data_IF_005845367561
#
_entry.id   IF_005845367561
#
_cell.length_a   1.000
_cell.length_b   1.000
_cell.length_c   1.000
_cell.angle_alpha   90.00
_cell.angle_beta   90.00
_cell.angle_gamma   90.00
#
_symmetry.space_group_name_H-M   'P 1'
#
loop_
_entity.id
_entity.type
_entity.pdbx_description
1 polymer ?
#
# COMPACT_ATOMS: atom_id res chain seq x y z
N UNK A 1 -22.42 -8.90 -15.73
CA UNK A 1 -22.38 -8.29 -13.98
C UNK A 1 -21.09 -9.33 -14.22
N UNK A 2 -19.83 -7.83 -13.60
CA UNK A 2 -18.38 -8.36 -13.58
C UNK A 2 -18.72 -9.01 -11.94
N UNK A 3 -18.85 -9.75 -11.29
CA UNK A 3 -18.70 -9.84 -9.92
C UNK A 3 -17.42 -9.12 -9.49
N UNK A 4 -17.99 -8.17 -9.09
CA UNK A 4 -16.56 -7.46 -8.16
C UNK A 4 -16.05 -8.33 -6.76
N UNK A 5 -14.96 -8.77 -7.28
CA UNK A 5 -14.12 -9.34 -5.69
C UNK A 5 -14.61 -8.66 -4.62
N UNK A 6 -15.17 -9.07 -3.52
CA UNK A 6 -15.03 -8.19 -2.06
C UNK A 6 -14.03 -7.90 -1.44
N UNK A 7 -13.12 -8.35 -1.60
CA UNK A 7 -11.87 -8.07 -1.17
C UNK A 7 -11.00 -6.40 -2.07
N UNK A 8 -11.68 -6.26 -3.27
CA UNK A 8 -11.14 -5.01 -3.29
C UNK A 8 -11.63 -3.74 -2.83
N UNK A 9 -12.61 -4.19 -1.83
CA UNK A 9 -13.34 -2.57 -1.67
C UNK A 9 -11.93 -1.60 -0.18
N UNK A 10 -11.72 -0.57 -0.31
CA UNK A 10 -11.15 0.31 0.61
C UNK A 10 -11.75 -0.47 1.84
N UNK A 11 -10.25 -0.46 2.63
CA UNK A 11 -10.61 -0.61 4.41
C UNK A 11 -10.80 0.57 5.13
N UNK A 12 -9.40 1.77 4.56
CA UNK A 12 -9.56 2.90 5.34
C UNK A 12 -8.91 3.46 4.02
N UNK A 13 -8.70 5.21 4.81
CA UNK A 13 -8.72 5.86 3.74
C UNK A 13 -7.47 7.13 4.26
N UNK A 14 -6.48 7.69 3.62
CA UNK A 14 -4.97 8.49 4.27
C UNK A 14 -5.54 9.34 2.88
N UNK A 15 -6.12 10.79 3.21
CA UNK A 15 -6.25 11.80 2.42
C UNK A 15 -7.15 11.72 1.42
N UNK A 16 -7.13 11.52 0.17
CA UNK A 16 -7.43 11.40 -0.56
C UNK A 16 -7.50 9.81 -1.30
N UNK A 17 -6.44 9.12 -0.67
CA UNK A 17 -6.19 7.52 -1.29
C UNK A 17 -7.08 6.77 -0.41
N UNK A 18 -7.37 5.65 -1.06
CA UNK A 18 -8.06 4.38 -0.43
C UNK A 18 -7.17 3.25 -0.31
N UNK A 19 -7.22 2.91 0.93
CA UNK A 19 -6.29 1.87 1.13
C UNK A 19 -7.10 0.58 1.98
N UNK A 20 -6.45 -0.70 1.56
CA UNK A 20 -6.45 -2.19 1.68
C UNK A 20 -5.35 -3.06 2.35
N UNK A 21 -5.71 -3.82 3.13
CA UNK A 21 -4.54 -4.33 3.51
C UNK A 21 -4.38 -5.88 2.01
N UNK A 22 -2.79 -5.14 1.80
CA UNK A 22 -2.52 -5.87 0.41
C UNK A 22 -2.05 -7.56 0.78
N UNK A 23 -1.49 -8.05 -0.43
CA UNK A 23 -0.59 -9.20 -0.26
C UNK A 23 0.69 -8.97 -0.03
N UNK A 24 1.64 -10.24 1.26
CA UNK A 24 2.92 -9.69 1.73
C UNK A 24 3.79 -10.70 0.27
N UNK A 25 2.81 -11.68 -0.58
CA UNK A 25 4.19 -11.37 -1.58
C UNK A 25 3.32 -11.93 -3.41
N UNK A 26 4.11 -11.06 -4.14
CA UNK A 26 5.48 -10.79 -4.62
C UNK A 26 6.03 -9.64 -3.42
N UNK A 27 7.48 -9.47 -3.02
CA UNK A 27 7.73 -8.25 -2.84
C UNK A 27 8.05 -7.02 -3.86
N UNK A 28 7.80 -5.95 -3.14
CA UNK A 28 7.76 -5.03 -4.34
C UNK A 28 6.64 -4.43 -4.58
N UNK A 29 6.16 -3.41 -5.68
CA UNK A 29 5.25 -2.88 -6.62
C UNK A 29 4.45 -3.87 -7.64
N UNK A 30 3.41 -4.16 -7.32
CA UNK A 30 2.77 -4.83 -8.41
C UNK A 30 1.04 -4.53 -8.64
N UNK A 31 1.19 -4.26 -9.88
CA UNK A 31 -0.44 -3.51 -9.94
C UNK A 31 -1.51 -5.07 -9.74
N UNK A 32 -2.37 -4.72 -9.12
CA UNK A 32 -3.65 -5.07 -8.88
C UNK A 32 -4.91 -4.57 -9.56
N UNK A 33 -6.19 -5.08 -9.54
CA UNK A 33 -7.68 -4.67 -9.65
C UNK A 33 -8.28 -3.19 -9.29
N UNK A 34 -8.03 -2.12 -9.14
CA UNK A 34 -7.98 -1.01 -9.47
C UNK A 34 -7.43 -0.51 -8.11
N UNK A 35 -5.92 -0.96 -8.08
CA UNK A 35 -5.12 -0.55 -7.60
C UNK A 35 -3.49 -0.96 -7.94
N UNK A 36 -2.69 -0.58 -6.60
CA UNK A 36 -1.49 -1.04 -6.51
C UNK A 36 -1.25 -1.97 -5.15
N UNK A 37 -0.33 -2.91 -5.19
CA UNK A 37 -0.03 -3.42 -3.62
C UNK A 37 1.72 -3.33 -4.38
N UNK A 38 1.73 -2.64 -2.62
CA UNK A 38 3.46 -2.15 -1.86
C UNK A 38 3.67 -3.75 -0.40
N UNK A 39 4.43 -4.53 -1.00
CA UNK A 39 5.09 -5.37 -0.41
C UNK A 39 6.45 -5.04 0.13
N UNK A 40 7.24 -4.85 0.90
CA UNK A 40 8.33 -4.66 1.68
C UNK A 40 8.74 -5.74 3.08
N UNK A 41 9.74 -5.83 2.87
CA UNK A 41 10.41 -6.80 4.31
C UNK A 41 11.72 -5.93 4.64
N UNK A 42 11.59 -6.03 5.89
CA UNK A 42 13.30 -5.78 6.41
C UNK A 42 13.05 -6.71 8.07
N UNK A 43 14.11 -7.20 8.67
CA UNK A 43 13.82 -7.88 9.71
C UNK A 43 14.24 -6.90 10.98
N UNK A 44 14.77 -5.76 10.96
CA UNK A 44 14.54 -4.74 12.05
C UNK A 44 14.35 -3.49 11.86
N UNK A 45 13.20 -3.32 10.83
CA UNK A 45 12.14 -2.09 10.67
C UNK A 45 11.41 -1.78 12.14
N UNK A 46 11.30 -0.59 12.51
CA UNK A 46 9.78 -0.59 13.28
C UNK A 46 9.03 0.05 12.83
N UNK A 47 8.61 0.50 11.62
CA UNK A 47 8.19 1.28 10.55
C UNK A 47 8.65 1.26 8.73
N UNK A 48 7.67 1.78 8.39
CA UNK A 48 7.78 1.91 6.69
C UNK A 48 7.26 3.17 6.31
N UNK A 49 7.60 3.60 5.53
CA UNK A 49 6.31 5.12 5.38
C UNK A 49 6.63 4.90 3.36
N UNK A 50 5.52 4.58 2.52
CA UNK A 50 5.27 4.66 1.61
C UNK A 50 5.22 6.50 1.13
N UNK A 51 6.47 6.82 -0.25
CA UNK A 51 6.52 8.19 -0.15
C UNK A 51 6.01 8.03 -1.73
N UNK A 52 5.04 8.47 -2.04
CA UNK A 52 3.90 8.57 -3.32
C UNK A 52 4.94 10.40 -3.83
N UNK A 53 5.02 10.25 -5.39
CA UNK A 53 5.59 11.38 -6.17
C UNK A 53 4.32 11.75 -7.83
N UNK A 54 4.59 12.48 -7.83
CA UNK A 54 4.30 12.55 -9.49
C UNK A 54 5.47 12.95 -10.04
N UNK A 55 5.36 12.49 -11.67
CA UNK A 55 6.31 11.98 -12.27
C UNK A 55 6.94 13.53 -12.46
N UNK A 56 8.07 13.88 -12.23
CA UNK A 56 8.92 15.15 -12.46
C UNK A 56 9.12 15.68 -11.25
N UNK A 57 8.18 16.16 -10.33
CA UNK A 57 7.72 17.06 -9.11
C UNK A 57 9.01 16.50 -8.03
N UNK A 58 9.44 17.89 -7.59
CA UNK A 58 10.37 17.61 -6.35
C UNK A 58 9.72 17.23 -5.03
N UNK A 59 8.69 17.25 -4.77
CA UNK A 59 7.94 17.24 -3.56
C UNK A 59 7.18 16.14 -3.64
N UNK A 60 7.02 15.68 -2.67
CA UNK A 60 6.07 14.24 -2.72
C UNK A 60 4.49 14.65 -2.49
N UNK A 61 3.53 13.78 -2.93
CA UNK A 61 2.04 14.51 -3.11
C UNK A 61 1.66 13.33 -1.43
N UNK A 62 1.88 12.35 -1.18
CA UNK A 62 1.70 11.66 0.09
C UNK A 62 2.76 11.11 0.81
N UNK A 63 2.84 10.34 2.27
CA UNK A 63 3.47 9.76 2.16
C UNK A 63 2.38 9.17 3.79
N UNK A 64 2.75 8.25 3.35
CA UNK A 64 1.71 6.69 4.11
C UNK A 64 2.79 5.88 4.26
N UNK A 65 2.36 5.51 6.28
CA UNK A 65 2.79 5.12 6.93
C UNK A 65 1.86 3.71 6.90
N UNK A 66 2.45 2.56 7.19
CA UNK A 66 2.07 1.53 6.92
C UNK A 66 1.35 1.35 7.97
N UNK A 67 -0.07 1.19 7.91
CA UNK A 67 -0.66 0.69 9.39
C UNK A 67 -0.36 -0.14 9.66
N UNK A 68 0.14 -0.70 11.54
CA UNK A 68 0.25 -2.26 11.86
C UNK A 68 -0.81 -3.20 11.93
N UNK A 69 -1.61 -2.63 11.85
CA UNK A 69 -2.86 -3.78 10.96
C UNK A 69 -2.50 -4.68 9.70
N UNK A 70 -2.02 -3.73 9.30
CA UNK A 70 -1.48 -4.52 7.23
C UNK A 70 -0.07 -4.93 7.22
N UNK A 71 0.34 -5.43 8.38
CA UNK A 71 1.93 -5.85 8.75
C UNK A 71 1.40 -7.59 8.80
N UNK A 72 2.56 -7.98 8.11
CA UNK A 72 2.45 -9.56 8.18
C UNK A 72 3.98 -10.17 8.46
N UNK A 73 3.78 -10.17 9.36
CA UNK A 73 5.50 -10.66 9.75
C UNK A 73 6.55 -9.76 10.42
N UNK A 74 7.33 -9.69 9.62
CA UNK A 74 8.42 -8.45 9.61
C UNK A 74 8.24 -7.19 9.17
N UNK A 75 9.05 -5.66 9.09
CA UNK A 75 8.75 -4.71 8.06
C UNK A 75 9.49 -4.34 7.12
#
# INVERSE_FOLDING_TARGET
MILERIDIHPTHTYKNFQLRCGKPFPFGTTLVPNGVNFSIYSSHANSCTLVLFNKHDPEPIAEITFPDEFQIGDV
#
